data_IF_152930168532
#
_entry.id   IF_152930168532
#
_cell.length_a   1.000
_cell.length_b   1.000
_cell.length_c   1.000
_cell.angle_alpha   90.00
_cell.angle_beta   90.00
_cell.angle_gamma   90.00
#
_symmetry.space_group_name_H-M   'P 1'
#
loop_
_entity.id
_entity.type
_entity.pdbx_description
1 polymer ?
#
# COMPACT_ATOMS: atom_id res chain seq x y z
N UNK A 1 16.82 -13.13 -8.28
CA UNK A 1 17.44 -12.40 -9.36
C UNK A 1 16.45 -10.98 -10.09
N UNK A 2 17.18 -10.14 -9.97
CA UNK A 2 16.51 -8.77 -10.06
C UNK A 2 16.39 -8.97 -11.81
N UNK A 3 15.48 -7.50 -11.74
CA UNK A 3 15.31 -7.61 -13.57
C UNK A 3 16.72 -7.28 -14.54
N UNK A 4 17.39 -6.01 -13.49
CA UNK A 4 18.99 -5.15 -13.46
C UNK A 4 19.85 -6.12 -13.36
N UNK A 5 20.21 -7.23 -12.73
CA UNK A 5 20.95 -8.32 -12.57
C UNK A 5 20.59 -9.24 -13.80
N UNK A 6 19.41 -9.73 -14.44
CA UNK A 6 19.26 -10.54 -15.66
C UNK A 6 19.69 -9.68 -17.02
N UNK A 7 19.60 -8.56 -16.91
CA UNK A 7 20.19 -7.68 -18.06
C UNK A 7 21.69 -7.19 -18.05
N UNK A 8 22.13 -7.71 -16.93
CA UNK A 8 23.68 -7.78 -16.41
C UNK A 8 24.33 -8.80 -17.17
N UNK A 9 23.89 -10.23 -16.66
CA UNK A 9 24.42 -10.85 -17.12
C UNK A 9 24.24 -10.92 -18.95
N UNK A 10 22.83 -10.40 -19.89
CA UNK A 10 23.03 -10.18 -20.92
C UNK A 10 24.16 -9.59 -21.79
N UNK A 11 24.51 -8.37 -21.41
CA UNK A 11 25.46 -7.42 -21.32
C UNK A 11 26.91 -7.96 -21.13
N UNK A 12 26.76 -8.78 -20.07
CA UNK A 12 28.07 -9.87 -19.68
C UNK A 12 28.26 -10.88 -21.16
N UNK A 13 27.42 -11.54 -21.69
CA UNK A 13 27.28 -12.51 -22.81
C UNK A 13 27.68 -11.27 -24.01
N UNK A 14 27.15 -10.43 -24.40
CA UNK A 14 27.23 -9.66 -25.42
C UNK A 14 28.73 -9.05 -25.61
N UNK A 15 29.44 -8.92 -24.54
CA UNK A 15 30.59 -8.29 -24.21
C UNK A 15 31.69 -9.15 -24.84
N UNK A 16 31.70 -10.80 -24.11
CA UNK A 16 32.05 -12.03 -24.75
C UNK A 16 32.34 -11.91 -26.05
N UNK A 17 31.74 -11.93 -27.01
CA UNK A 17 31.95 -12.00 -28.19
C UNK A 17 32.81 -11.00 -28.59
N UNK A 18 33.94 -11.45 -30.17
CA UNK A 18 34.72 -10.84 -30.46
C UNK A 18 34.17 -9.52 -31.19
N UNK A 19 34.90 -8.36 -30.30
CA UNK A 19 34.38 -7.13 -30.84
C UNK A 19 35.30 -6.21 -31.40
N UNK A 20 36.23 -7.36 -31.72
CA UNK A 20 37.54 -5.92 -32.54
C UNK A 20 37.40 -5.97 -34.21
N UNK A 21 36.80 -4.89 -34.62
CA UNK A 21 36.14 -4.96 -35.68
C UNK A 21 37.60 -4.14 -36.40
N UNK A 22 37.51 -4.36 -38.03
CA UNK A 22 38.75 -3.98 -38.76
C UNK A 22 37.98 -2.60 -40.19
N UNK A 23 37.54 -1.38 -39.22
CA UNK A 23 37.15 -0.95 -40.00
C UNK A 23 38.08 0.14 -41.12
N UNK A 24 37.35 0.01 -42.45
CA UNK A 24 35.68 0.13 -42.65
C UNK A 24 35.75 -1.39 -42.99
N UNK A 25 36.52 -1.70 -43.43
CA UNK A 25 36.05 -3.30 -43.98
C UNK A 25 34.70 -4.48 -42.92
N UNK A 26 34.38 -3.78 -41.80
CA UNK A 26 33.65 -4.42 -41.34
C UNK A 26 32.61 -3.26 -40.48
N UNK A 27 32.65 -2.62 -40.76
CA UNK A 27 31.54 -1.36 -40.53
C UNK A 27 30.26 -1.64 -40.31
N UNK A 28 29.52 -2.59 -40.77
CA UNK A 28 28.19 -2.71 -40.83
C UNK A 28 28.24 -4.12 -39.36
N UNK A 29 29.05 -4.68 -38.99
CA UNK A 29 29.33 -5.38 -38.01
C UNK A 29 29.71 -4.80 -36.48
N UNK A 30 30.56 -3.91 -36.82
CA UNK A 30 30.82 -2.29 -35.13
C UNK A 30 29.24 -2.15 -35.37
N UNK A 31 28.75 -1.60 -36.15
CA UNK A 31 27.20 -0.67 -35.82
C UNK A 31 26.58 -1.74 -35.60
N UNK A 32 26.17 -3.13 -36.18
CA UNK A 32 25.31 -4.12 -35.32
C UNK A 32 25.82 -4.14 -33.59
N UNK A 33 26.98 -4.72 -34.05
CA UNK A 33 27.55 -4.45 -32.03
C UNK A 33 27.42 -3.23 -31.52
N UNK A 34 27.62 -2.21 -32.17
CA UNK A 34 27.30 -0.91 -31.11
C UNK A 34 25.71 -0.84 -30.74
N UNK A 35 25.10 -0.91 -31.70
CA UNK A 35 23.46 -0.66 -31.74
C UNK A 35 22.98 -1.72 -30.81
N UNK A 36 23.77 -3.05 -29.96
CA UNK A 36 23.08 -4.28 -29.31
C UNK A 36 23.61 -3.62 -27.89
N UNK A 37 24.36 -3.22 -28.16
CA UNK A 37 25.20 -2.61 -26.94
C UNK A 37 24.34 -1.44 -26.33
N UNK A 38 24.17 -0.33 -26.96
CA UNK A 38 22.94 1.02 -26.67
C UNK A 38 21.73 0.20 -26.42
N UNK A 39 20.67 -0.97 -27.01
CA UNK A 39 19.64 -1.68 -26.58
C UNK A 39 19.92 -1.97 -25.41
N UNK A 40 21.09 -2.95 -24.76
CA UNK A 40 21.47 -3.78 -23.95
C UNK A 40 21.56 -2.58 -22.45
N UNK A 41 22.39 -1.38 -22.46
CA UNK A 41 22.27 -0.28 -21.50
C UNK A 41 20.86 -0.11 -21.71
N UNK A 42 20.09 0.85 -22.63
CA UNK A 42 18.95 0.88 -22.65
C UNK A 42 17.59 0.12 -21.42
N UNK A 43 17.86 -0.74 -21.92
CA UNK A 43 17.15 -2.08 -20.68
C UNK A 43 17.38 -1.94 -19.71
N UNK A 44 19.09 -1.50 -19.32
CA UNK A 44 19.50 -1.84 -17.77
C UNK A 44 19.19 -0.51 -17.25
N UNK A 45 18.96 0.48 -17.87
CA UNK A 45 18.93 2.00 -17.32
C UNK A 45 17.25 1.71 -16.90
N UNK A 46 16.10 1.45 -18.03
CA UNK A 46 14.80 1.31 -17.57
C UNK A 46 14.68 0.13 -16.32
N UNK A 47 15.53 -0.88 -16.07
CA UNK A 47 15.41 -1.78 -15.32
C UNK A 47 15.63 -1.27 -13.68
N UNK A 48 16.62 -0.32 -13.97
CA UNK A 48 17.17 0.43 -12.93
C UNK A 48 16.22 1.44 -12.41
N UNK A 49 15.96 2.21 -13.63
CA UNK A 49 14.46 3.41 -13.24
C UNK A 49 13.45 2.92 -12.92
N UNK A 50 13.42 1.73 -13.05
CA UNK A 50 11.67 1.09 -12.44
C UNK A 50 12.06 0.43 -10.78
N UNK A 51 12.97 0.54 -10.66
CA UNK A 51 13.64 -0.19 -9.55
C UNK A 51 13.51 0.92 -8.66
N UNK A 52 13.73 2.09 -8.95
CA UNK A 52 14.04 3.16 -8.66
C UNK A 52 12.44 3.79 -7.99
N UNK A 53 11.36 3.22 -9.00
CA UNK A 53 10.34 3.90 -9.02
C UNK A 53 9.31 3.14 -7.57
N UNK A 54 9.60 1.84 -8.00
CA UNK A 54 9.22 1.09 -7.03
C UNK A 54 9.71 1.14 -5.16
N UNK A 55 10.63 1.67 -5.05
CA UNK A 55 11.34 1.86 -3.82
C UNK A 55 10.60 3.46 -3.41
N UNK A 56 10.34 4.04 -4.19
CA UNK A 56 9.43 5.78 -4.24
C UNK A 56 8.15 5.40 -3.84
N UNK A 57 7.88 4.67 -4.43
CA UNK A 57 6.37 4.30 -4.18
C UNK A 57 5.74 3.82 -2.91
N UNK A 58 7.31 2.88 -2.91
CA UNK A 58 7.28 2.14 -1.08
C UNK A 58 7.85 2.56 -0.23
N UNK A 59 8.29 4.02 -0.10
CA UNK A 59 8.76 4.91 0.69
C UNK A 59 7.56 5.77 1.20
N UNK A 60 6.64 6.20 0.19
CA UNK A 60 5.51 6.83 0.13
C UNK A 60 4.55 6.21 1.44
N UNK A 61 4.97 5.06 0.44
CA UNK A 61 3.68 4.02 1.76
C UNK A 61 4.23 4.30 2.97
N UNK A 62 5.17 4.38 3.58
CA UNK A 62 6.18 4.23 4.85
C UNK A 62 5.87 5.69 5.82
N UNK A 63 5.03 6.52 5.17
CA UNK A 63 4.55 7.94 5.62
C UNK A 63 5.46 8.38 6.74
N UNK A 64 6.69 7.98 7.00
CA UNK A 64 7.70 8.17 7.97
C UNK A 64 7.76 7.38 9.22
N UNK A 65 7.28 6.09 9.28
CA UNK A 65 6.92 4.84 9.93
C UNK A 65 7.66 4.28 9.07
N UNK A 66 7.74 2.83 9.28
CA UNK A 66 8.11 1.25 9.37
C UNK A 66 7.32 0.48 8.34
N UNK A 67 7.77 0.18 7.35
CA UNK A 67 6.66 -0.89 6.37
C UNK A 67 6.93 -2.14 6.98
N UNK A 68 5.71 -2.96 7.43
CA UNK A 68 5.91 -4.15 7.42
C UNK A 68 5.54 -5.25 6.43
N UNK A 69 6.39 -6.41 6.62
CA UNK A 69 6.75 -7.46 5.39
C UNK A 69 5.54 -8.29 6.25
N UNK A 70 4.86 -9.00 5.41
CA UNK A 70 4.09 -10.06 5.92
C UNK A 70 4.92 -11.49 6.00
N UNK A 71 4.65 -12.32 6.97
CA UNK A 71 4.96 -13.58 7.22
C UNK A 71 4.87 -14.13 5.79
N UNK A 72 5.74 -15.34 5.76
CA UNK A 72 5.58 -16.47 4.17
C UNK A 72 4.56 -17.11 4.22
N UNK A 73 3.27 -17.10 4.97
CA UNK A 73 2.22 -17.98 5.40
C UNK A 73 1.39 -16.64 5.09
N UNK A 74 1.26 -15.96 5.22
CA UNK A 74 0.37 -14.69 4.80
C UNK A 74 0.52 -14.32 3.50
N UNK A 75 2.06 -14.25 2.85
CA UNK A 75 2.40 -14.24 0.96
C UNK A 75 1.57 -15.47 0.80
N UNK A 76 2.25 -16.31 1.17
CA UNK A 76 0.94 -18.14 0.35
C UNK A 76 -0.39 -17.87 0.30
N UNK A 77 -0.73 -17.63 1.60
CA UNK A 77 -2.57 -17.41 1.93
C UNK A 77 -2.94 -16.73 0.56
N UNK A 78 -2.45 -14.98 0.81
CA UNK A 78 -3.22 -14.38 -0.30
C UNK A 78 -3.04 -14.63 -1.48
N UNK A 79 -1.58 -15.19 -2.23
CA UNK A 79 -1.08 -15.79 -3.24
C UNK A 79 -2.24 -16.78 -3.64
N UNK A 80 -2.67 -17.71 -2.94
CA UNK A 80 -3.87 -18.78 -3.20
C UNK A 80 -4.88 -18.31 -3.32
N UNK A 81 -5.38 -17.38 -2.95
CA UNK A 81 -6.89 -16.51 -2.88
C UNK A 81 -6.73 -15.70 -4.05
N UNK A 82 -5.92 -15.23 -4.31
CA UNK A 82 -5.63 -13.84 -5.78
C UNK A 82 -5.73 -15.33 -6.54
N UNK A 83 -5.08 -16.44 -7.09
CA UNK A 83 -5.14 -17.27 -7.68
C UNK A 83 -6.53 -18.12 -7.79
N UNK A 84 -7.59 -18.12 -6.73
CA UNK A 84 -8.92 -18.40 -7.03
C UNK A 84 -9.76 -17.15 -7.55
N UNK A 85 -9.38 -16.18 -7.73
CA UNK A 85 -10.06 -14.93 -7.65
C UNK A 85 -9.85 -14.86 -9.07
N UNK A 86 -8.88 -15.57 -9.71
CA UNK A 86 -8.65 -15.29 -11.44
C UNK A 86 -8.83 -14.03 -12.04
N UNK A 87 -9.08 -14.12 -12.66
CA UNK A 87 -9.81 -12.55 -13.64
C UNK A 87 -11.15 -12.03 -13.00
N UNK A 88 -11.38 -12.25 -12.49
CA UNK A 88 -12.90 -11.73 -11.85
C UNK A 88 -12.06 -10.10 -11.23
N UNK A 89 -12.90 -9.40 -11.06
CA UNK A 89 -12.84 -7.53 -10.88
C UNK A 89 -13.87 -7.55 -10.41
N UNK A 90 -13.72 -6.33 -8.95
CA UNK A 90 -14.83 -5.75 -8.09
C UNK A 90 -15.56 -5.13 -9.16
N UNK A 91 -17.02 -5.15 -8.87
CA UNK A 91 -18.05 -4.27 -9.56
C UNK A 91 -17.14 -2.42 -9.38
N UNK A 92 -17.99 -1.13 -10.02
CA UNK A 92 -17.63 0.06 -9.63
C UNK A 92 -17.99 0.09 -7.78
N UNK A 93 -17.07 1.21 -7.40
CA UNK A 93 -16.95 1.49 -5.79
C UNK A 93 -18.38 1.31 -5.62
N UNK A 94 -18.88 0.87 -4.56
CA UNK A 94 -20.79 1.00 -3.98
C UNK A 94 -20.60 2.63 -3.77
N UNK A 95 -21.86 3.44 -4.42
CA UNK A 95 -21.96 5.04 -4.24
C UNK A 95 -22.67 4.96 -2.59
N UNK A 96 -21.19 4.81 -1.28
CA UNK A 96 -21.80 5.06 -0.34
C UNK A 96 -22.02 6.74 0.13
N UNK A 97 -23.01 6.91 0.71
CA UNK A 97 -22.91 8.52 1.52
C UNK A 97 -22.52 8.48 2.91
N UNK A 98 -21.55 9.22 3.15
CA UNK A 98 -20.74 9.42 4.16
C UNK A 98 -19.58 8.37 4.26
N UNK A 99 -19.12 8.43 5.40
CA UNK A 99 -18.76 7.25 5.89
C UNK A 99 -19.04 6.09 5.91
N UNK A 100 -20.10 5.31 5.58
CA UNK A 100 -20.27 4.75 5.83
C UNK A 100 -19.76 3.09 5.49
N UNK A 101 -19.70 2.05 6.22
CA UNK A 101 -19.08 0.50 6.22
C UNK A 101 -19.06 -0.13 4.85
N UNK A 102 -17.71 0.21 3.70
CA UNK A 102 -17.72 -0.59 2.62
C UNK A 102 -18.41 -2.28 2.59
N UNK A 103 -19.30 -2.55 1.91
CA UNK A 103 -19.33 -4.57 2.15
C UNK A 103 -18.07 -4.69 1.23
N UNK A 104 -17.92 -6.26 1.98
CA UNK A 104 -16.48 -6.79 1.46
C UNK A 104 -17.53 -7.81 0.26
N UNK A 105 -16.76 -7.56 -1.02
CA UNK A 105 -16.83 -7.90 -2.64
C UNK A 105 -16.51 -9.69 -2.24
N UNK A 106 -17.44 -9.77 -2.02
CA UNK A 106 -17.74 -12.06 -1.98
C UNK A 106 -16.84 -13.03 -2.40
N UNK A 107 -16.70 -12.64 -3.45
CA UNK A 107 -15.36 -13.37 -4.52
C UNK A 107 -13.98 -13.13 -4.29
N UNK A 108 -13.83 -12.18 -3.12
CA UNK A 108 -12.16 -11.36 -2.55
C UNK A 108 -12.49 -11.42 -1.40
N UNK A 109 -13.66 -12.22 -0.67
CA UNK A 109 -13.41 -12.65 0.58
C UNK A 109 -12.33 -13.50 1.02
N UNK A 110 -11.92 -14.42 0.61
CA UNK A 110 -10.84 -15.18 1.19
C UNK A 110 -9.40 -14.20 1.39
N UNK A 111 -9.33 -13.21 0.06
CA UNK A 111 -7.95 -12.66 0.16
C UNK A 111 -8.46 -11.35 1.30
N UNK A 112 -9.62 -11.14 1.40
CA UNK A 112 -9.65 -9.79 2.28
C UNK A 112 -9.76 -10.37 3.56
N UNK A 113 -10.13 -11.99 4.10
CA UNK A 113 -9.60 -12.49 5.07
C UNK A 113 -8.74 -12.37 5.91
N UNK A 114 -7.31 -13.10 4.43
CA UNK A 114 -5.98 -13.10 4.83
C UNK A 114 -5.27 -11.65 5.09
N UNK A 115 -6.11 -10.85 4.76
CA UNK A 115 -5.88 -9.17 5.32
C UNK A 115 -6.06 -9.29 6.26
N UNK A 116 -7.58 -8.89 6.38
CA UNK A 116 -8.00 -8.53 7.85
C UNK A 116 -7.06 -9.71 9.03
N UNK A 117 -6.92 -10.61 9.16
CA UNK A 117 -6.65 -11.70 9.79
C UNK A 117 -4.96 -11.14 10.78
N UNK A 118 -4.40 -10.28 9.76
CA UNK A 118 -2.68 -10.07 9.47
C UNK A 118 -2.70 -8.72 9.68
N UNK A 119 -4.04 -8.00 10.30
CA UNK A 119 -4.11 -6.71 10.36
C UNK A 119 -2.89 -6.24 12.42
N UNK A 120 -2.20 -5.28 11.25
CA UNK A 120 -1.20 -5.17 13.06
C UNK A 120 -1.74 -4.79 14.15
N UNK A 121 -1.95 -4.56 15.30
CA UNK A 121 -2.24 -3.69 16.62
C UNK A 121 -1.41 -3.30 17.05
N UNK A 122 -1.72 -2.34 18.28
CA UNK A 122 -0.84 -1.38 18.75
C UNK A 122 0.12 -2.11 18.87
N UNK A 123 0.51 -3.16 19.58
CA UNK A 123 1.83 -3.75 19.92
C UNK A 123 2.53 -4.02 19.30
N UNK A 124 2.18 -4.78 18.10
CA UNK A 124 2.91 -5.45 16.66
C UNK A 124 3.32 -4.20 15.97
N UNK A 125 2.71 -3.05 16.06
CA UNK A 125 2.99 -1.61 15.27
C UNK A 125 4.28 -0.71 16.58
N UNK A 126 4.06 -0.52 17.90
CA UNK A 126 4.63 -0.11 18.92
C UNK A 126 4.48 1.67 18.47
N UNK A 127 5.69 2.29 18.68
CA UNK A 127 5.77 3.86 18.86
C UNK A 127 5.36 4.30 17.09
N UNK A 128 5.47 3.64 16.03
CA UNK A 128 5.39 4.51 14.56
C UNK A 128 4.47 5.32 15.06
N UNK A 129 4.84 6.83 13.73
CA UNK A 129 3.98 7.75 14.03
C UNK A 129 3.32 7.22 12.56
N UNK A 130 2.02 7.54 12.50
CA UNK A 130 0.70 7.36 11.83
C UNK A 130 -0.05 8.21 11.50
N UNK A 131 -0.26 8.63 10.07
CA UNK A 131 -0.28 9.99 9.55
C UNK A 131 0.46 11.23 10.23
N UNK A 132 1.88 10.61 10.24
CA UNK A 132 2.67 11.62 11.20
C UNK A 132 2.43 12.22 12.69
N UNK A 133 1.46 11.38 13.31
CA UNK A 133 1.35 11.39 14.65
C UNK A 133 1.71 10.21 15.53
N UNK A 134 2.14 10.69 16.42
CA UNK A 134 2.53 8.87 17.63
C UNK A 134 0.96 8.86 18.09
N UNK A 135 1.07 8.15 19.02
CA UNK A 135 -0.19 7.86 20.33
C UNK A 135 -0.44 8.68 20.84
N UNK A 136 -1.77 9.14 20.67
CA UNK A 136 -2.51 10.19 21.50
C UNK A 136 -2.11 9.57 23.14
N UNK A 137 -2.37 10.94 23.93
CA UNK A 137 -1.36 10.38 24.99
C UNK A 137 -2.50 9.83 26.10
N UNK A 138 -2.29 8.93 26.95
CA UNK A 138 -3.11 8.24 28.19
C UNK A 138 -3.98 9.22 28.71
N UNK A 139 -5.04 9.48 29.06
CA UNK A 139 -5.88 10.83 29.74
C UNK A 139 -5.91 12.10 29.34
N UNK A 140 -5.35 12.50 27.59
CA UNK A 140 -5.77 13.19 26.95
C UNK A 140 -6.91 13.19 26.38
N UNK A 141 -7.75 14.82 26.00
CA UNK A 141 -9.06 14.22 25.65
C UNK A 141 -9.07 13.95 24.15
N UNK A 142 -9.97 13.36 24.02
CA UNK A 142 -10.16 12.27 22.84
C UNK A 142 -10.71 13.05 21.13
N UNK A 143 -9.74 13.25 20.36
CA UNK A 143 -9.83 14.52 19.17
C UNK A 143 -10.97 13.86 18.15
N UNK A 144 -12.19 13.29 18.56
CA UNK A 144 -12.78 12.76 17.52
C UNK A 144 -14.39 13.42 17.97
N UNK A 145 -14.15 13.85 19.53
CA UNK A 145 -15.54 14.32 20.55
C UNK A 145 -15.05 15.34 20.48
N UNK A 146 -16.38 16.61 20.49
CA UNK A 146 -16.14 17.92 21.12
C UNK A 146 -15.21 18.16 22.49
N UNK A 147 -14.82 19.21 22.51
CA UNK A 147 -13.95 19.88 23.35
C UNK A 147 -14.81 19.74 24.59
N UNK A 148 -14.46 19.49 26.04
CA UNK A 148 -15.58 19.51 26.77
C UNK A 148 -16.62 18.68 27.03
N UNK A 149 -16.69 17.36 26.31
CA UNK A 149 -17.51 16.49 26.36
C UNK A 149 -16.95 15.39 27.84
N UNK A 150 -15.74 15.42 28.13
CA UNK A 150 -15.14 14.90 29.20
C UNK A 150 -14.85 13.03 28.60
N UNK A 151 -14.60 12.94 27.19
CA UNK A 151 -14.00 11.99 26.36
C UNK A 151 -12.81 11.82 26.38
N UNK A 152 -12.07 11.16 27.27
CA UNK A 152 -10.71 10.72 26.94
C UNK A 152 -9.75 9.68 26.44
N UNK A 153 -8.55 9.79 26.12
CA UNK A 153 -8.56 8.58 25.81
C UNK A 153 -8.36 7.57 26.97
N UNK A 154 -8.32 6.70 27.19
CA UNK A 154 -7.98 5.68 28.21
C UNK A 154 -6.73 5.04 28.25
N UNK A 155 -6.54 4.33 29.40
CA UNK A 155 -5.41 3.27 29.71
C UNK A 155 -5.54 2.12 29.70
N UNK A 156 -4.66 1.13 28.99
CA UNK A 156 -4.56 0.37 28.68
C UNK A 156 -3.64 -0.88 30.33
N UNK A 157 -3.65 -1.58 30.96
CA UNK A 157 -3.21 -2.40 32.37
C UNK A 157 -1.37 -2.42 32.08
N UNK A 158 -0.87 -2.18 30.88
CA UNK A 158 0.55 -2.29 30.53
C UNK A 158 1.13 -0.60 30.67
N UNK A 159 0.06 0.71 30.81
CA UNK A 159 0.29 2.20 30.86
C UNK A 159 0.26 2.69 29.39
N UNK A 160 -0.25 1.66 28.49
CA UNK A 160 -0.12 2.71 26.67
C UNK A 160 -1.31 3.29 26.91
N UNK A 161 -1.36 4.35 26.09
CA UNK A 161 -2.67 4.71 25.74
C UNK A 161 -3.93 3.41 24.68
N UNK A 162 -4.72 3.65 25.74
CA UNK A 162 -6.03 2.75 25.02
C UNK A 162 -5.90 3.04 23.47
N UNK A 163 -5.28 2.57 22.56
CA UNK A 163 -5.62 3.02 20.75
C UNK A 163 -5.67 1.76 20.07
N UNK A 164 -5.91 1.66 19.25
CA UNK A 164 -6.03 0.97 17.89
C UNK A 164 -5.63 1.51 16.77
N UNK A 165 -4.69 1.01 16.28
CA UNK A 165 -4.87 1.60 14.46
C UNK A 165 -5.52 0.54 14.03
N UNK A 166 -6.37 1.61 12.98
CA UNK A 166 -7.14 1.49 12.48
C UNK A 166 -6.57 2.10 11.03
N UNK A 167 -7.47 1.42 9.59
CA UNK A 167 -7.44 1.40 8.64
C UNK A 167 -8.04 3.04 7.97
N UNK A 168 -7.37 3.80 7.62
CA UNK A 168 -8.05 4.76 6.78
C UNK A 168 -8.53 4.82 5.43
N UNK A 169 -8.41 4.20 4.42
CA UNK A 169 -9.16 3.43 3.55
C UNK A 169 -9.72 2.11 3.67
N UNK A 170 -10.97 1.52 4.36
CA UNK A 170 -11.10 0.21 4.70
C UNK A 170 -10.30 -0.84 3.66
N UNK A 171 -9.77 -1.62 4.38
CA UNK A 171 -9.70 -3.00 4.15
C UNK A 171 -10.62 -3.15 2.99
N UNK A 172 -11.88 -3.80 3.02
CA UNK A 172 -13.00 -3.77 1.94
C UNK A 172 -13.10 -2.86 0.72
N UNK A 173 -12.53 -1.09 0.69
CA UNK A 173 -13.04 -0.44 0.29
C UNK A 173 -11.15 -0.35 -0.95
N UNK A 174 -10.48 -1.01 -0.51
CA UNK A 174 -9.41 -1.28 -0.89
C UNK A 174 -9.24 -2.45 -2.46
N UNK A 175 -9.81 -2.99 -2.62
CA UNK A 175 -10.29 -4.14 -3.59
C UNK A 175 -10.52 -3.01 -4.77
N UNK A 176 -11.59 -2.07 -4.77
CA UNK A 176 -12.36 -1.69 -5.61
C UNK A 176 -11.24 -0.11 -6.13
N UNK A 177 -10.16 -0.13 -5.17
CA UNK A 177 -9.01 0.59 -6.01
C UNK A 177 -8.07 0.13 -7.59
N UNK A 178 -7.97 0.60 -8.37
CA UNK A 178 -7.80 -0.01 -9.81
C UNK A 178 -6.29 -0.54 -9.35
N UNK A 179 -6.18 -2.09 -10.27
CA UNK A 179 -5.41 -3.00 -10.22
C UNK A 179 -4.59 -3.24 -8.36
N UNK A 180 -5.40 -2.87 -7.43
CA UNK A 180 -5.03 -3.35 -5.94
C UNK A 180 -4.96 -5.10 -5.89
N UNK A 181 -6.01 -5.55 -6.52
CA UNK A 181 -5.92 -6.97 -6.84
C UNK A 181 -4.95 -7.51 -7.37
N UNK A 182 -4.66 -7.15 -8.45
CA UNK A 182 -3.29 -7.74 -9.39
C UNK A 182 -1.81 -7.04 -8.89
N UNK A 183 -2.00 -6.48 -7.51
CA UNK A 183 -0.60 -6.42 -6.99
C UNK A 183 -0.25 -8.04 -6.20
N UNK A 184 1.45 -8.21 -6.77
CA UNK A 184 1.90 -9.45 -6.21
C UNK A 184 1.46 -9.47 -4.36
N UNK A 185 1.21 -10.55 -3.61
CA UNK A 185 1.03 -10.47 -2.15
C UNK A 185 1.88 -9.47 -1.03
N UNK A 186 2.94 -9.80 -1.32
CA UNK A 186 4.22 -8.80 -0.78
C UNK A 186 3.29 -6.81 -0.79
N UNK A 187 3.32 -6.98 -1.61
CA UNK A 187 2.99 -5.15 -2.17
C UNK A 187 1.48 -5.16 -1.98
N UNK A 188 0.39 -5.70 -1.62
CA UNK A 188 -0.70 -5.41 -1.45
C UNK A 188 -0.80 -5.66 0.05
N UNK A 189 -0.61 -6.65 0.82
CA UNK A 189 -0.10 -5.85 2.70
C UNK A 189 0.73 -4.76 2.92
N UNK A 190 1.39 -4.44 1.87
CA UNK A 190 2.37 -3.06 2.02
C UNK A 190 1.09 -2.19 1.92
N UNK A 191 0.47 -1.75 0.91
CA UNK A 191 -0.32 -1.11 0.66
C UNK A 191 -1.40 -1.08 1.81
N UNK A 192 -2.39 -2.19 2.30
CA UNK A 192 -2.93 -2.48 3.10
C UNK A 192 -2.70 -2.03 4.31
N UNK A 193 -1.51 -2.36 5.20
CA UNK A 193 -0.84 -2.24 6.34
C UNK A 193 0.04 -1.00 6.20
N UNK A 194 0.11 -0.06 5.79
CA UNK A 194 1.13 0.68 5.30
C UNK A 194 0.66 2.12 6.53
N UNK A 195 1.92 2.36 7.32
CA UNK A 195 1.50 3.64 7.91
C UNK A 195 0.92 5.13 7.23
N UNK A 196 1.21 4.70 5.90
CA UNK A 196 0.25 5.88 4.85
C UNK A 196 -1.69 5.58 4.97
N UNK A 197 -1.93 4.17 4.90
CA UNK A 197 -2.89 4.01 5.03
C UNK A 197 -3.90 3.57 6.64
N UNK A 198 -3.14 3.85 7.85
CA UNK A 198 -3.19 3.67 8.98
C UNK A 198 -3.56 5.15 9.88
N UNK A 199 -4.02 4.83 11.09
CA UNK A 199 -4.42 6.13 12.07
C UNK A 199 -4.04 5.65 13.46
N UNK A 200 -3.90 6.11 14.52
CA UNK A 200 -4.39 5.97 15.86
C UNK A 200 -5.59 6.51 16.10
N UNK A 201 -6.62 5.67 16.75
CA UNK A 201 -7.75 5.75 17.04
C UNK A 201 -8.13 4.91 18.56
N UNK A 202 -9.32 6.24 19.40
CA UNK A 202 -9.81 5.11 20.13
C UNK A 202 -10.49 3.98 19.80
N UNK A 203 -10.81 3.30 20.54
CA UNK A 203 -11.72 2.24 20.36
C UNK A 203 -13.58 2.89 20.10
N UNK A 204 -13.94 3.74 20.82
CA UNK A 204 -15.09 4.70 20.54
C UNK A 204 -14.96 5.64 19.40
N UNK A 205 -14.09 6.32 18.95
CA UNK A 205 -14.03 7.06 17.79
C UNK A 205 -13.52 6.30 16.57
N UNK A 206 -13.23 5.04 16.49
CA UNK A 206 -12.72 4.04 15.30
C UNK A 206 -14.56 3.49 15.11
N UNK A 207 -15.49 3.18 16.64
CA UNK A 207 -16.92 2.81 15.93
C UNK A 207 -17.11 3.90 14.86
N UNK A 208 -17.49 5.07 15.63
CA UNK A 208 -18.00 5.85 15.13
C UNK A 208 -17.12 6.79 13.50
N UNK A 209 -16.31 6.54 13.04
CA UNK A 209 -15.87 6.80 12.25
C UNK A 209 -16.64 6.25 10.76
N UNK A 210 -17.00 4.53 10.87
CA UNK A 210 -17.69 3.99 9.93
C UNK A 210 -19.47 4.54 10.24
N UNK A 211 -19.82 5.27 11.21
CA UNK A 211 -21.62 5.18 11.49
C UNK A 211 -22.10 6.10 10.27
N UNK A 212 -22.09 6.02 9.02
CA UNK A 212 -21.99 6.86 8.17
C UNK A 212 -23.33 8.21 8.87
N UNK A 213 -24.93 8.01 8.53
CA UNK A 213 -25.52 8.90 9.22
C UNK A 213 -26.14 8.94 10.59
N UNK A 214 -25.34 7.39 11.37
CA UNK A 214 -25.82 6.94 12.50
C UNK A 214 -24.47 7.99 13.21
N UNK A 215 -23.36 8.53 12.49
CA UNK A 215 -22.29 9.06 13.88
C UNK A 215 -23.16 10.18 14.80
N UNK A 216 -24.30 11.04 14.43
CA UNK A 216 -24.41 11.87 15.40
C UNK A 216 -25.05 11.06 16.14
N UNK A 217 -25.64 9.58 16.44
CA UNK A 217 -25.56 9.08 18.06
C UNK A 217 -24.58 8.29 18.43
N UNK A 218 -23.26 8.46 17.92
CA UNK A 218 -21.77 8.30 18.82
C UNK A 218 -21.29 9.57 19.67
N UNK A 219 -21.80 10.55 19.25
CA UNK A 219 -21.51 11.65 19.97
C UNK A 219 -20.23 11.84 19.69
N UNK A 220 -19.45 12.05 17.89
CA UNK A 220 -18.69 12.05 17.82
C UNK A 220 -18.26 13.67 16.93
N UNK A 221 -17.87 14.56 17.07
CA UNK A 221 -17.41 15.55 16.78
C UNK A 221 -17.82 15.60 14.72
N UNK A 222 -18.88 16.36 14.12
CA UNK A 222 -19.18 16.22 12.55
C UNK A 222 -17.78 16.46 12.41
N UNK A 223 -17.59 17.80 12.68
CA UNK A 223 -15.61 18.23 11.65
C UNK A 223 -15.05 17.24 11.83
N UNK A 224 -14.70 16.63 12.91
CA UNK A 224 -14.14 15.17 12.70
C UNK A 224 -14.61 14.32 12.04
N UNK A 225 -15.76 14.23 11.63
CA UNK A 225 -16.26 13.21 10.61
C UNK A 225 -15.99 13.46 9.74
N UNK A 226 -15.96 14.68 8.69
CA UNK A 226 -15.99 15.11 7.57
C UNK A 226 -14.65 15.27 7.35
N UNK A 227 -13.38 15.68 8.02
CA UNK A 227 -11.79 15.43 8.24
C UNK A 227 -11.55 13.97 7.90
N UNK A 228 -12.56 13.45 8.71
CA UNK A 228 -12.33 11.56 8.19
C UNK A 228 -12.46 10.93 6.89
N UNK A 229 -13.54 11.68 6.53
CA UNK A 229 -14.19 11.54 5.02
C UNK A 229 -13.15 12.22 3.82
N UNK A 230 -12.44 13.50 4.43
CA UNK A 230 -11.37 14.07 3.22
C UNK A 230 -10.22 13.63 3.21
N UNK A 231 -9.92 13.03 4.67
CA UNK A 231 -8.45 11.89 4.79
C UNK A 231 -8.81 10.54 3.79
N UNK A 232 -9.93 9.91 4.14
CA UNK A 232 -10.17 9.02 3.54
C UNK A 232 -10.27 8.76 1.60
N UNK A 233 -10.56 10.16 1.13
CA UNK A 233 -10.67 10.64 -0.18
C UNK A 233 -9.44 11.11 -0.62
N UNK A 234 -8.73 11.58 0.24
CA UNK A 234 -7.36 12.12 -0.21
C UNK A 234 -6.01 10.66 -0.30
N UNK A 235 -6.02 9.70 0.63
CA UNK A 235 -5.68 8.31 0.90
C UNK A 235 -6.32 7.32 -0.05
N UNK A 236 -7.06 7.59 -0.38
CA UNK A 236 -7.32 6.43 -1.59
C UNK A 236 -6.88 6.80 -2.97
N UNK A 237 -6.71 8.63 -3.39
CA UNK A 237 -6.03 9.38 -4.67
C UNK A 237 -4.64 8.79 -4.25
N UNK A 238 -4.06 8.68 -2.91
CA UNK A 238 -2.42 8.50 -2.89
C UNK A 238 -2.23 6.90 -3.17
N UNK A 239 -3.16 6.18 -2.69
CA UNK A 239 -2.75 4.35 -2.78
C UNK A 239 -3.07 4.12 -4.30
N UNK A 240 -4.20 4.99 -5.00
CA UNK A 240 -4.34 4.28 -6.43
C UNK A 240 -3.00 4.83 -6.98
N UNK A 241 -2.39 5.98 -7.01
CA UNK A 241 -1.21 6.72 -7.68
C UNK A 241 0.26 5.54 -7.10
N UNK A 242 0.16 5.17 -6.09
CA UNK A 242 0.90 4.44 -5.64
C UNK A 242 1.01 2.59 -6.12
N UNK A 243 -0.38 2.59 -6.13
CA UNK A 243 -0.41 1.05 -7.02
C UNK A 243 -0.17 0.99 -7.75
N UNK A 244 -0.60 2.03 -9.05
CA UNK A 244 -0.06 1.58 -10.67
C UNK A 244 1.15 2.16 -10.53
N UNK A 245 2.09 2.99 -9.60
CA UNK A 245 3.47 3.21 -10.20
C UNK A 245 4.10 1.65 -9.51
N UNK A 246 3.54 1.25 -8.73
CA UNK A 246 4.13 -0.63 -8.21
C UNK A 246 4.02 -1.07 -9.54
N UNK A 247 2.78 -1.04 -9.92
CA UNK A 247 2.74 -2.03 -11.19
C UNK A 247 3.39 -1.84 -12.31
N UNK A 248 3.30 -0.61 -12.68
CA UNK A 248 3.88 -0.07 -13.48
C UNK A 248 5.75 -0.69 -13.47
N UNK A 249 6.22 -0.61 -12.24
CA UNK A 249 7.53 -0.92 -12.33
C UNK A 249 7.65 -2.32 -12.35
N UNK A 250 6.76 -2.83 -12.40
CA UNK A 250 6.63 -4.74 -12.39
C UNK A 250 6.51 -4.81 -13.66
N UNK A 251 6.22 -4.28 -14.28
CA UNK A 251 5.60 -4.18 -15.69
C UNK A 251 4.38 -5.35 -15.85
N UNK A 252 3.27 -4.79 -14.66
CA UNK A 252 1.84 -5.79 -14.51
C UNK A 252 1.20 -4.87 -15.04
N UNK A 253 0.09 -5.13 -16.14
CA UNK A 253 -0.98 -3.79 -16.83
C UNK A 253 -1.99 -3.81 -16.08
N UNK A 254 -2.40 -2.66 -15.68
CA UNK A 254 -3.81 -2.25 -15.23
C UNK A 254 -4.77 -2.63 -15.35
#
# INVERSE_FOLDING_TARGET
>A
MSASQAVEAKIDSHNAIPHHFIVPRQQAEANAYDEEAARLNAEKDAANANLASCAAATSRLAAGGKIRVPLATTVQKMKQAQDRLGQQKPPVLPNIRGNAKTAVWEPGRELYDALRNTSPDQEALGDIPLQGEGWPEAGSPDPAYPSGSGMMIGTNDNGTPKVEPDHIVPLARLFYIPGFIKLPPQYMYQVAHSPLNMQWLSRKANRSKQAGEAAVVTGADPDWIDKQQELELATVAELTEITKQILDSLGIPL
#
